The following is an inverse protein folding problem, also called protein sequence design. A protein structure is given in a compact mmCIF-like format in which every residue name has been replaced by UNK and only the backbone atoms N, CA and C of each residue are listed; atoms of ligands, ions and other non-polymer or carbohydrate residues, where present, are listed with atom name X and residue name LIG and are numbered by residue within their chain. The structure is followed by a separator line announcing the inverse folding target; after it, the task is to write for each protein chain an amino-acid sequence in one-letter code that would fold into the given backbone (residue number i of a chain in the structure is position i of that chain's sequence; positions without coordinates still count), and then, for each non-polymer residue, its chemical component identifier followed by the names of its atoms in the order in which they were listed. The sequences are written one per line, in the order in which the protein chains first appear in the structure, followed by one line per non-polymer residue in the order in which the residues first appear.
data_IF_901416399733
#
_entry.id   IF_901416399733
#
_cell.length_a   1.000
_cell.length_b   1.000
_cell.length_c   1.000
_cell.angle_alpha   90.00
_cell.angle_beta   90.00
_cell.angle_gamma   90.00
#
_symmetry.space_group_name_H-M   'P 1'
#
loop_
_entity.id
_entity.type
_entity.pdbx_description
1 polymer ?
#
# COMPACT_ATOMS: atom_id res chain seq x y z
N UNK A 1 -15.66 10.57 47.14
CA UNK A 1 -15.02 10.65 45.92
C UNK A 1 -13.54 9.71 45.10
N UNK A 2 -14.24 9.03 44.50
CA UNK A 2 -13.76 7.94 43.70
C UNK A 2 -11.93 8.71 43.08
N UNK A 3 -11.51 8.37 43.51
CA UNK A 3 -9.81 8.50 42.48
C UNK A 3 -9.80 7.40 41.86
N UNK A 4 -9.44 7.56 40.69
CA UNK A 4 -8.90 6.87 39.38
C UNK A 4 -7.59 7.10 38.72
N UNK A 5 -7.21 5.43 39.12
CA UNK A 5 -5.20 6.16 38.72
C UNK A 5 -5.37 5.00 37.54
N UNK A 6 -4.45 5.08 35.95
CA UNK A 6 -4.17 3.90 35.47
C UNK A 6 -2.72 3.94 35.58
N UNK A 7 -2.87 2.15 36.11
CA UNK A 7 -1.31 1.55 36.12
C UNK A 7 -0.76 0.83 35.33
N UNK A 8 0.09 0.84 34.33
CA UNK A 8 0.82 0.08 33.42
C UNK A 8 1.04 -0.99 34.25
N UNK A 9 1.20 -2.05 34.56
CA UNK A 9 1.80 -3.49 35.02
C UNK A 9 2.39 -4.33 33.86
N UNK A 10 3.77 -4.38 33.59
CA UNK A 10 4.27 -4.86 32.69
C UNK A 10 4.57 -6.25 33.29
N UNK A 11 3.76 -7.48 32.96
CA UNK A 11 3.90 -8.43 33.18
C UNK A 11 4.04 -9.39 31.68
N UNK A 12 5.81 -9.68 31.54
CA UNK A 12 6.21 -10.62 30.76
C UNK A 12 5.30 -10.73 28.98
N UNK A 13 6.04 -10.13 28.25
CA UNK A 13 5.47 -10.04 26.79
C UNK A 13 3.50 -9.95 26.70
N UNK A 14 3.18 -9.47 27.67
CA UNK A 14 1.81 -8.89 27.00
C UNK A 14 1.69 -7.57 28.06
N UNK A 15 1.41 -6.63 27.49
CA UNK A 15 1.05 -5.16 27.86
C UNK A 15 -0.57 -5.48 28.91
N UNK A 16 -0.52 -5.69 30.22
CA UNK A 16 -2.30 -5.65 30.22
C UNK A 16 -2.17 -4.31 31.05
N UNK A 17 -3.31 -3.52 30.73
CA UNK A 17 -3.87 -2.29 31.28
C UNK A 17 -4.33 -3.03 32.74
N UNK A 18 -4.02 -2.19 34.20
CA UNK A 18 -4.76 -2.59 35.35
C UNK A 18 -5.83 -0.98 35.20
N UNK A 19 -7.03 -1.06 35.11
CA UNK A 19 -7.96 0.26 36.39
C UNK A 19 -7.68 0.15 37.37
N UNK A 20 -6.89 0.81 38.09
CA UNK A 20 -7.14 1.00 39.79
C UNK A 20 -8.12 1.99 39.93
N UNK A 21 -8.99 1.84 40.74
CA UNK A 21 -10.13 2.31 41.64
C UNK A 21 -10.03 2.25 42.53
N UNK A 22 -10.02 2.97 43.99
CA UNK A 22 -10.50 3.23 45.30
C UNK A 22 -11.48 4.07 45.45
N UNK A 23 -12.71 3.14 46.09
CA UNK A 23 -13.80 3.47 46.93
C UNK A 23 -14.18 3.02 48.02
N UNK A 24 -14.50 3.66 48.64
CA UNK A 24 -14.77 3.57 50.47
C UNK A 24 -13.48 2.84 50.43
N UNK A 25 -11.96 3.14 50.91
CA UNK A 25 -11.00 2.53 51.68
C UNK A 25 -10.59 1.08 51.11
N UNK A 26 -11.35 0.66 49.87
CA UNK A 26 -11.19 -0.70 49.10
C UNK A 26 -10.91 0.02 47.70
N UNK A 27 -9.67 -1.48 47.54
CA UNK A 27 -8.98 -1.12 45.86
C UNK A 27 -9.22 -2.19 45.37
N UNK A 28 -9.93 -2.01 44.23
CA UNK A 28 -10.97 -2.08 43.16
C UNK A 28 -9.79 -2.75 41.71
N UNK A 29 -9.23 -3.66 41.47
CA UNK A 29 -8.10 -3.71 40.40
C UNK A 29 -8.79 -4.36 39.35
N UNK A 30 -9.19 -3.53 37.98
CA UNK A 30 -10.12 -4.48 36.79
C UNK A 30 -8.86 -4.36 35.89
N UNK A 31 -8.79 -5.91 35.69
CA UNK A 31 -7.25 -6.29 34.99
C UNK A 31 -8.02 -6.35 33.35
N UNK A 32 -7.36 -6.25 32.75
CA UNK A 32 -8.08 -6.13 30.94
C UNK A 32 -7.25 -7.03 30.14
N UNK A 33 -7.00 -8.35 30.73
CA UNK A 33 -6.49 -9.27 29.77
C UNK A 33 -7.34 -9.15 28.17
N UNK A 34 -6.91 -8.50 27.62
CA UNK A 34 -7.10 -8.57 26.25
C UNK A 34 -5.96 -9.28 25.38
N UNK A 35 -5.68 -10.10 24.56
CA UNK A 35 -4.79 -10.35 23.16
C UNK A 35 -4.12 -9.06 22.93
N UNK A 36 -3.29 -8.10 23.35
CA UNK A 36 -2.82 -6.42 22.92
C UNK A 36 -2.44 -6.58 22.08
N UNK A 37 -2.16 -7.69 21.21
CA UNK A 37 -1.73 -8.00 19.90
C UNK A 37 -2.44 -6.97 18.72
N UNK A 38 -3.44 -7.53 18.98
CA UNK A 38 -4.91 -7.24 18.11
C UNK A 38 -6.16 -6.07 18.73
N UNK A 39 -5.84 -5.42 20.01
CA UNK A 39 -6.53 -4.62 20.75
C UNK A 39 -6.70 -3.62 20.27
N UNK A 40 -5.80 -2.80 19.28
CA UNK A 40 -6.04 -1.39 18.54
C UNK A 40 -6.27 -2.15 16.88
N UNK A 41 -6.18 -3.22 16.22
CA UNK A 41 -6.55 -3.61 15.35
C UNK A 41 -8.02 -3.67 15.22
N UNK A 42 -8.45 -3.22 13.54
CA UNK A 42 -10.18 -2.29 13.12
C UNK A 42 -10.15 -4.34 12.94
N UNK A 43 -11.39 -5.23 13.89
CA UNK A 43 -11.68 -6.43 13.47
C UNK A 43 -12.98 -5.96 12.30
N UNK A 44 -14.05 -5.65 12.67
CA UNK A 44 -15.06 -5.81 11.86
C UNK A 44 -15.97 -4.40 11.73
N UNK A 45 -16.21 -3.64 10.48
CA UNK A 45 -16.68 -2.47 10.26
C UNK A 45 -17.87 -3.18 9.13
N UNK A 46 -18.91 -2.60 9.33
CA UNK A 46 -20.69 -2.40 8.75
C UNK A 46 -20.20 -1.17 8.10
N UNK A 47 -20.72 -1.05 6.89
CA UNK A 47 -20.81 0.19 6.21
C UNK A 47 -22.61 0.36 6.12
N UNK A 48 -23.01 1.76 5.86
CA UNK A 48 -24.42 2.20 5.35
C UNK A 48 -25.54 1.04 4.86
N UNK A 49 -24.63 0.49 4.08
CA UNK A 49 -25.51 -0.68 2.72
C UNK A 49 -25.73 -1.83 3.83
N UNK A 50 -25.08 -1.88 5.07
CA UNK A 50 -24.89 -3.33 5.67
C UNK A 50 -23.96 -4.50 5.16
N UNK A 51 -22.89 -4.11 4.61
CA UNK A 51 -22.17 -5.17 4.18
C UNK A 51 -20.97 -5.11 5.38
N UNK A 52 -20.64 -6.22 5.75
CA UNK A 52 -19.64 -6.15 7.13
C UNK A 52 -18.50 -6.99 6.51
N UNK A 53 -17.26 -6.16 7.18
CA UNK A 53 -16.04 -6.45 6.47
C UNK A 53 -15.33 -6.97 7.38
N UNK A 54 -15.00 -8.01 7.89
CA UNK A 54 -14.52 -8.91 9.34
C UNK A 54 -13.03 -8.93 8.36
N UNK A 55 -11.96 -8.60 9.00
CA UNK A 55 -10.73 -8.56 8.77
C UNK A 55 -9.60 -9.68 10.32
N UNK A 56 -8.59 -10.32 9.24
CA UNK A 56 -7.75 -11.15 10.23
C UNK A 56 -6.58 -10.76 9.84
N UNK A 57 -5.90 -10.40 11.25
CA UNK A 57 -4.05 -10.59 11.25
C UNK A 57 -3.05 -11.59 11.87
N UNK A 58 -2.23 -11.59 11.12
CA UNK A 58 -1.39 -12.28 11.47
C UNK A 58 0.08 -11.52 11.42
N UNK A 59 0.52 -12.55 12.76
CA UNK A 59 2.16 -12.38 12.85
C UNK A 59 3.02 -12.97 11.94
N UNK A 60 3.66 -12.36 11.29
CA UNK A 60 4.43 -12.76 10.14
C UNK A 60 5.51 -13.89 10.57
N UNK A 61 5.84 -13.64 11.63
CA UNK A 61 6.88 -14.81 12.15
C UNK A 61 6.35 -16.07 12.74
N UNK A 62 5.28 -16.13 12.62
CA UNK A 62 4.47 -16.86 13.35
C UNK A 62 3.75 -18.08 12.64
N UNK A 63 3.60 -17.47 10.93
CA UNK A 63 2.82 -18.33 9.88
C UNK A 63 3.72 -19.21 8.91
N UNK A 64 2.58 -20.15 8.19
CA UNK A 64 3.96 -20.80 7.26
C UNK A 64 4.32 -19.93 6.32
N UNK A 65 5.10 -20.80 5.62
CA UNK A 65 5.79 -20.43 4.35
C UNK A 65 5.01 -19.87 3.35
N UNK A 66 3.76 -20.86 3.29
CA UNK A 66 2.59 -19.79 2.22
C UNK A 66 2.03 -18.99 2.75
N UNK A 67 2.08 -18.48 3.79
CA UNK A 67 1.81 -17.27 3.68
C UNK A 67 2.97 -15.69 3.69
N UNK A 68 4.04 -16.48 4.16
CA UNK A 68 4.73 -15.49 4.04
C UNK A 68 6.40 -16.01 3.75
N UNK A 69 6.71 -15.78 2.56
CA UNK A 69 8.06 -16.21 2.18
C UNK A 69 9.53 -15.06 2.40
N UNK A 70 10.50 -15.79 3.13
CA UNK A 70 11.43 -14.53 3.11
C UNK A 70 12.73 -15.06 2.19
N UNK A 71 12.99 -15.84 1.91
CA UNK A 71 13.82 -15.99 0.77
C UNK A 71 14.20 -15.25 -0.16
N UNK A 72 14.91 -15.14 -0.80
CA UNK A 72 15.80 -14.62 -2.28
C UNK A 72 14.38 -15.53 -3.56
N UNK A 73 13.68 -14.63 -3.54
CA UNK A 73 12.91 -14.69 -4.88
C UNK A 73 13.80 -14.31 -6.54
N UNK A 74 14.02 -15.38 -6.73
CA UNK A 74 15.22 -15.21 -8.40
C UNK A 74 14.58 -13.54 -9.31
N UNK A 75 12.69 -14.10 -9.15
CA UNK A 75 12.60 -13.65 -10.04
C UNK A 75 11.80 -11.47 -9.84
N UNK A 76 12.50 -11.57 -8.58
CA UNK A 76 12.39 -9.97 -7.87
C UNK A 76 13.82 -9.69 -7.89
N UNK A 77 14.76 -10.50 -8.32
CA UNK A 77 16.08 -9.64 -8.18
C UNK A 77 16.52 -9.43 -6.06
N UNK A 78 17.59 -9.43 -6.82
CA UNK A 78 18.59 -8.97 -5.12
C UNK A 78 18.01 -7.67 -4.68
N UNK A 79 17.58 -7.84 -3.46
CA UNK A 79 17.77 -6.40 -2.46
C UNK A 79 19.30 -5.89 -2.15
N UNK A 80 19.45 -5.05 -2.32
CA UNK A 80 21.03 -4.06 -2.30
C UNK A 80 20.92 -3.12 -1.17
N UNK A 81 22.20 -3.10 -0.50
CA UNK A 81 22.50 -2.41 0.59
C UNK A 81 22.02 -0.97 0.30
N UNK A 82 21.81 0.33 0.68
CA UNK A 82 21.80 -0.10 2.48
C UNK A 82 20.28 -1.00 2.69
N UNK A 83 19.52 -1.64 1.42
CA UNK A 83 18.41 -2.46 1.98
C UNK A 83 18.61 -3.70 2.08
N UNK A 84 17.62 -4.71 3.42
CA UNK A 84 18.00 -5.85 3.39
C UNK A 84 16.34 -6.39 3.93
N UNK A 85 16.51 -7.59 3.85
CA UNK A 85 15.19 -8.66 3.75
C UNK A 85 15.20 -9.07 5.15
N UNK A 86 13.94 -8.80 5.99
CA UNK A 86 14.38 -9.20 7.46
C UNK A 86 12.12 -10.15 7.52
N UNK A 87 12.58 -11.07 8.79
CA UNK A 87 11.40 -11.42 8.99
C UNK A 87 10.96 -10.79 10.77
N UNK A 88 10.40 -9.43 10.85
CA UNK A 88 10.34 -8.43 11.70
C UNK A 88 8.68 -9.44 12.80
N UNK A 89 8.76 -9.24 13.73
CA UNK A 89 7.58 -8.83 14.68
C UNK A 89 6.29 -8.03 13.97
N UNK A 90 5.50 -8.32 12.87
CA UNK A 90 4.49 -7.15 11.93
C UNK A 90 3.49 -8.05 11.92
N UNK A 91 2.49 -7.38 12.58
CA UNK A 91 1.05 -7.52 12.53
C UNK A 91 0.92 -7.25 11.03
N UNK A 92 -0.01 -8.31 9.97
CA UNK A 92 -0.42 -7.98 8.49
C UNK A 92 -1.76 -8.47 8.30
N UNK A 93 -2.19 -8.13 7.49
CA UNK A 93 -3.59 -8.30 6.82
C UNK A 93 -3.38 -9.85 6.48
N UNK A 94 -4.29 -11.06 7.57
CA UNK A 94 -4.11 -12.35 6.68
C UNK A 94 -5.61 -12.89 5.73
N UNK A 95 -6.42 -12.52 6.35
CA UNK A 95 -7.75 -12.21 5.28
C UNK A 95 -8.50 -11.39 5.58
N UNK A 96 -9.36 -10.93 4.52
CA UNK A 96 -10.63 -9.89 4.22
C UNK A 96 -11.46 -10.14 3.89
N UNK A 97 -13.32 -10.51 5.04
CA UNK A 97 -13.89 -11.29 4.37
C UNK A 97 -15.35 -10.23 4.28
N UNK A 98 -15.86 -10.38 2.97
CA UNK A 98 -17.05 -8.94 3.40
C UNK A 98 -18.15 -9.83 3.07
N UNK A 99 -19.28 -9.86 3.61
CA UNK A 99 -20.90 -10.66 4.25
C UNK A 99 -21.64 -9.02 3.96
N UNK A 100 -22.46 -9.70 3.26
CA UNK A 100 -24.24 -8.53 3.39
C UNK A 100 -25.07 -9.80 3.85
N UNK A 101 -25.40 -9.62 5.05
CA UNK A 101 -26.69 -10.58 5.83
C UNK A 101 -25.91 -12.11 6.37
N UNK A 102 -26.19 -12.84 5.43
CA UNK A 102 -25.37 -14.34 5.59
C UNK A 102 -24.98 -14.53 3.91
N UNK A 103 -24.95 -13.84 3.23
CA UNK A 103 -23.93 -13.90 2.02
C UNK A 103 -22.41 -13.63 1.88
N UNK A 104 -22.03 -14.50 1.57
CA UNK A 104 -20.78 -13.97 1.57
C UNK A 104 -20.23 -13.14 -0.17
N UNK A 105 -19.65 -12.22 -0.11
CA UNK A 105 -19.84 -11.42 -1.56
C UNK A 105 -17.75 -11.63 -1.78
N UNK A 106 -17.09 -11.36 -0.74
CA UNK A 106 -15.59 -11.43 -1.05
C UNK A 106 -14.92 -12.35 0.33
N UNK A 107 -13.95 -13.25 -0.29
CA UNK A 107 -13.01 -13.57 0.77
C UNK A 107 -11.37 -13.60 0.58
N UNK A 108 -10.99 -12.51 1.03
CA UNK A 108 -9.39 -12.32 0.15
C UNK A 108 -8.81 -13.10 0.99
N UNK A 109 -7.39 -14.14 0.73
CA UNK A 109 -6.10 -14.18 1.38
C UNK A 109 -4.96 -13.48 0.88
N UNK A 110 -4.48 -13.07 1.99
CA UNK A 110 -2.78 -12.58 1.64
C UNK A 110 -1.87 -12.94 1.61
N UNK A 111 -0.67 -13.57 0.60
CA UNK A 111 0.27 -13.92 0.57
C UNK A 111 1.59 -13.02 0.44
N UNK A 112 2.72 -12.74 1.66
CA UNK A 112 3.58 -12.07 1.24
C UNK A 112 4.93 -12.72 1.17
N UNK A 113 5.56 -11.73 0.30
CA UNK A 113 7.22 -12.08 0.22
C UNK A 113 8.02 -11.16 0.51
N UNK A 114 9.09 -11.30 1.17
CA UNK A 114 10.17 -10.39 1.31
C UNK A 114 10.11 -9.44 2.05
N UNK A 115 9.94 -9.23 3.40
CA UNK A 115 9.94 -7.81 4.04
C UNK A 115 10.79 -7.46 3.73
N UNK A 116 11.26 -5.93 3.86
CA UNK A 116 12.43 -5.03 3.24
C UNK A 116 12.80 -3.78 4.40
N UNK A 117 13.99 -3.91 4.58
CA UNK A 117 14.15 -3.03 5.59
C UNK A 117 14.93 -1.72 5.40
N UNK A 118 15.52 -0.42 5.66
CA UNK A 118 16.30 0.54 5.31
C UNK A 118 17.25 0.00 6.40
N UNK A 119 17.96 -0.02 6.67
CA UNK A 119 19.27 -0.03 7.98
C UNK A 119 20.14 0.92 7.95
N UNK A 120 19.59 1.86 7.34
CA UNK A 120 20.31 3.32 8.02
C UNK A 120 19.23 4.53 7.80
N UNK A 121 18.06 4.18 8.47
CA UNK A 121 17.01 5.10 9.39
C UNK A 121 15.99 5.01 8.39
N UNK A 122 15.42 4.73 7.21
CA UNK A 122 13.93 4.56 6.60
C UNK A 122 13.15 3.23 7.21
N UNK A 123 13.72 2.73 7.92
CA UNK A 123 12.94 1.80 8.46
C UNK A 123 12.37 0.49 7.69
N UNK A 124 10.83 0.31 7.85
CA UNK A 124 10.34 -0.98 7.23
C UNK A 124 9.89 -0.25 6.32
N UNK A 125 10.09 -0.93 4.60
CA UNK A 125 10.01 -0.28 3.71
C UNK A 125 8.67 -0.67 2.86
N UNK A 126 8.01 -1.92 3.45
CA UNK A 126 7.17 -3.05 2.72
C UNK A 126 7.74 -4.03 2.14
N UNK A 127 6.50 -5.05 1.37
CA UNK A 127 7.31 -6.16 1.21
C UNK A 127 7.27 -6.23 -0.30
N UNK A 128 8.18 -6.68 -1.04
CA UNK A 128 8.56 -6.94 -2.50
C UNK A 128 7.61 -7.51 -2.82
N UNK A 129 6.90 -8.28 -2.58
CA UNK A 129 5.38 -8.69 -3.50
C UNK A 129 4.34 -9.44 -2.57
N UNK A 130 3.13 -9.00 -2.68
CA UNK A 130 2.01 -9.25 -2.21
C UNK A 130 1.08 -9.89 -2.87
N UNK A 131 0.55 -11.37 -2.63
CA UNK A 131 -0.29 -11.70 -3.66
C UNK A 131 -1.81 -11.72 -3.02
N UNK A 132 -2.36 -11.51 -3.41
CA UNK A 132 -4.14 -11.42 -3.15
C UNK A 132 -4.96 -12.40 -3.84
N UNK A 133 -5.80 -13.69 -2.99
CA UNK A 133 -6.49 -14.73 -3.56
C UNK A 133 -7.95 -14.63 -3.19
N UNK A 134 -8.45 -14.25 -3.96
CA UNK A 134 -10.47 -14.24 -3.36
C UNK A 134 -10.94 -15.54 -3.93
N UNK A 135 -11.33 -16.31 -2.98
CA UNK A 135 -11.53 -17.48 -3.22
C UNK A 135 -12.92 -17.58 -3.42
N UNK A 136 -13.87 -16.56 -3.14
CA UNK A 136 -15.44 -16.85 -3.78
C UNK A 136 -15.36 -16.32 -5.11
N UNK A 137 -14.65 -15.33 -5.79
CA UNK A 137 -14.56 -15.29 -7.21
C UNK A 137 -13.99 -15.48 -8.13
N UNK A 138 -12.96 -16.81 -7.27
CA UNK A 138 -11.60 -16.95 -7.83
C UNK A 138 -10.74 -16.57 -8.47
N UNK A 139 -10.32 -15.27 -8.12
CA UNK A 139 -9.34 -14.40 -8.45
C UNK A 139 -8.35 -14.00 -7.37
N UNK A 140 -6.81 -14.13 -8.55
CA UNK A 140 -5.52 -14.17 -7.84
C UNK A 140 -5.45 -12.63 -8.38
N UNK A 141 -4.84 -11.93 -7.98
CA UNK A 141 -3.94 -10.44 -7.83
C UNK A 141 -2.16 -10.93 -7.50
N UNK A 142 -1.57 -10.61 -8.12
CA UNK A 142 -0.07 -10.39 -7.57
C UNK A 142 0.44 -8.91 -7.75
N UNK A 143 1.29 -8.04 -6.81
CA UNK A 143 1.73 -7.12 -6.66
C UNK A 143 2.43 -6.72 -6.55
N UNK A 144 4.00 -6.53 -7.26
CA UNK A 144 5.88 -6.51 -7.14
C UNK A 144 5.69 -4.65 -6.77
N UNK A 145 6.75 -4.80 -6.02
CA UNK A 145 7.13 -3.27 -5.16
C UNK A 145 8.78 -3.12 -4.86
N UNK A 146 9.35 -2.23 -5.71
CA UNK A 146 10.53 -1.83 -5.22
C UNK A 146 10.95 -1.00 -4.43
N UNK A 147 11.43 -1.60 -3.52
CA UNK A 147 12.21 -0.54 -2.06
C UNK A 147 13.19 0.30 -2.53
N UNK A 148 13.30 0.40 -3.66
CA UNK A 148 15.06 1.64 -4.00
C UNK A 148 14.06 2.30 -4.47
N UNK A 149 12.97 2.36 -5.06
CA UNK A 149 11.78 3.39 -5.64
C UNK A 149 10.85 3.81 -4.55
N UNK A 150 11.00 4.40 -3.59
CA UNK A 150 10.19 4.21 -2.54
C UNK A 150 8.77 3.36 -2.14
N UNK A 151 9.07 1.90 -2.26
CA UNK A 151 8.07 0.87 -2.11
C UNK A 151 6.87 1.45 -3.45
N UNK A 152 6.98 1.92 -4.68
CA UNK A 152 6.32 1.71 -5.29
C UNK A 152 5.87 0.40 -6.10
N UNK A 153 4.81 0.74 -6.59
CA UNK A 153 4.32 -0.52 -7.45
C UNK A 153 4.68 -0.43 -8.81
N UNK A 154 5.75 -1.35 -8.97
CA UNK A 154 6.35 -1.73 -10.35
C UNK A 154 5.70 -2.46 -11.54
N UNK A 155 4.84 -3.77 -10.76
CA UNK A 155 4.14 -4.23 -11.74
C UNK A 155 3.02 -4.76 -10.19
N UNK A 156 1.49 -5.37 -11.18
CA UNK A 156 0.49 -5.35 -10.75
C UNK A 156 -0.01 -6.62 -12.45
N UNK A 157 -0.33 -7.79 -11.34
CA UNK A 157 -1.08 -8.73 -12.34
C UNK A 157 -2.40 -8.67 -11.62
N UNK A 158 -3.44 -9.23 -12.92
CA UNK A 158 -5.01 -9.45 -12.55
C UNK A 158 -5.10 -10.70 -13.30
N UNK A 159 -6.02 -11.80 -13.70
CA UNK A 159 -6.46 -12.34 -14.05
C UNK A 159 -6.68 -11.98 -15.96
N UNK A 160 -6.76 -10.48 -15.74
CA UNK A 160 -7.31 -10.18 -17.34
C UNK A 160 -5.87 -8.95 -18.11
N UNK A 161 -5.23 -8.55 -16.75
CA UNK A 161 -4.52 -7.50 -17.31
C UNK A 161 -3.25 -7.33 -16.66
N UNK A 162 -1.95 -7.20 -16.80
CA UNK A 162 -0.60 -6.78 -16.72
C UNK A 162 -0.19 -5.76 -16.62
N UNK A 163 -0.21 -4.95 -15.46
CA UNK A 163 0.47 -3.47 -15.34
C UNK A 163 1.71 -3.66 -14.80
N UNK A 164 2.91 -2.53 -15.85
CA UNK A 164 3.94 -2.85 -15.49
C UNK A 164 4.01 -1.09 -15.14
N UNK A 165 4.65 -0.47 -14.75
CA UNK A 165 5.48 0.90 -14.05
C UNK A 165 6.83 0.86 -13.70
N UNK A 166 7.39 2.11 -15.04
CA UNK A 166 8.45 2.67 -14.89
C UNK A 166 8.53 3.86 -13.89
N UNK A 167 9.53 3.87 -12.96
CA UNK A 167 9.54 5.37 -11.91
C UNK A 167 11.08 5.77 -12.12
N UNK A 168 10.92 7.13 -12.26
CA UNK A 168 12.58 7.60 -11.76
C UNK A 168 12.43 8.63 -10.22
N UNK A 169 13.58 8.47 -9.62
CA UNK A 169 13.45 8.66 -8.70
C UNK A 169 14.47 9.95 -8.86
N UNK A 170 13.78 11.66 -8.90
CA UNK A 170 14.57 12.69 -8.77
C UNK A 170 15.42 12.48 -7.36
N UNK A 171 16.47 13.27 -7.03
CA UNK A 171 16.98 14.42 -5.97
C UNK A 171 17.14 15.09 -6.07
N UNK A 172 16.44 16.37 -5.54
CA UNK A 172 16.40 17.73 -5.29
C UNK A 172 17.82 18.08 -4.48
N UNK A 173 17.83 19.44 -4.70
CA UNK A 173 19.07 19.78 -3.72
C UNK A 173 19.02 19.73 -2.18
N UNK A 174 17.61 20.09 -1.81
CA UNK A 174 17.27 20.38 -0.42
C UNK A 174 16.97 18.76 0.37
N UNK A 175 17.57 18.06 0.08
CA UNK A 175 17.27 16.20 0.16
C UNK A 175 16.01 15.95 0.31
N UNK A 176 15.31 16.04 -0.30
CA UNK A 176 13.36 16.16 -0.93
C UNK A 176 13.78 14.86 -2.23
N UNK A 177 13.29 14.31 -2.12
CA UNK A 177 13.10 12.95 -3.11
C UNK A 177 11.44 13.20 -3.80
N UNK A 178 11.67 12.98 -5.12
CA UNK A 178 10.34 13.05 -6.22
C UNK A 178 10.45 11.70 -6.92
N UNK A 179 9.13 11.17 -6.72
CA UNK A 179 8.91 9.93 -7.61
C UNK A 179 7.98 9.90 -8.58
N UNK A 180 8.62 9.87 -10.06
CA UNK A 180 7.61 10.15 -10.79
C UNK A 180 7.72 8.97 -11.64
N UNK A 181 6.38 8.87 -12.32
CA UNK A 181 6.00 7.68 -13.01
C UNK A 181 6.04 8.43 -14.73
N UNK A 182 6.96 7.65 -15.31
CA UNK A 182 7.76 7.63 -16.54
C UNK A 182 7.00 6.71 -17.35
N UNK A 183 6.57 5.68 -17.46
CA UNK A 183 5.62 4.57 -18.21
C UNK A 183 4.89 3.84 -17.14
N UNK A 184 3.85 4.00 -18.03
CA UNK A 184 2.75 2.66 -17.34
C UNK A 184 2.41 1.87 -18.70
N UNK A 185 2.45 0.73 -18.58
CA UNK A 185 2.04 -0.26 -19.62
C UNK A 185 1.03 -1.36 -18.94
N UNK A 186 -0.33 -1.21 -19.33
CA UNK A 186 -1.27 -2.00 -19.49
C UNK A 186 -1.28 -3.27 -20.13
N UNK A 187 -0.80 -4.63 -20.36
CA UNK A 187 -1.36 -5.50 -21.29
C UNK A 187 -2.83 -6.08 -20.98
N UNK A 188 -4.03 -6.08 -21.46
CA UNK A 188 -5.24 -7.00 -21.45
C UNK A 188 -5.10 -7.95 -22.13
N UNK A 189 -4.65 -9.31 -21.34
CA UNK A 189 -5.07 -10.66 -21.70
C UNK A 189 -6.53 -11.29 -22.79
N UNK A 190 -7.57 -10.48 -22.23
CA UNK A 190 -8.85 -11.05 -23.22
C UNK A 190 -8.64 -10.13 -24.38
N UNK A 191 -8.63 -9.00 -24.71
CA UNK A 191 -8.39 -8.54 -26.08
C UNK A 191 -7.01 -8.79 -26.81
N UNK A 192 -6.09 -9.02 -26.09
CA UNK A 192 -4.66 -8.95 -26.64
C UNK A 192 -3.96 -7.74 -26.84
N UNK A 193 -4.67 -6.57 -26.35
CA UNK A 193 -4.42 -5.75 -26.56
C UNK A 193 -3.35 -4.89 -25.72
N UNK A 194 -1.83 -3.81 -26.04
CA UNK A 194 -1.23 -3.19 -25.19
C UNK A 194 -1.78 -1.93 -25.40
N UNK A 195 -1.82 -1.37 -23.91
CA UNK A 195 -1.72 -0.03 -23.98
C UNK A 195 -0.32 0.82 -23.44
N UNK A 196 0.44 1.69 -23.66
CA UNK A 196 1.68 2.00 -23.14
C UNK A 196 1.16 3.75 -22.80
N UNK A 197 1.35 4.46 -21.98
CA UNK A 197 0.94 5.72 -21.63
C UNK A 197 2.74 5.86 -21.05
N UNK A 198 3.11 7.47 -21.83
CA UNK A 198 4.45 7.95 -21.36
C UNK A 198 3.92 8.90 -20.40
N UNK A 199 4.67 9.63 -19.33
CA UNK A 199 4.37 10.77 -18.93
C UNK A 199 5.53 11.71 -18.91
N UNK A 200 5.24 13.40 -18.77
CA UNK A 200 6.01 14.15 -18.72
C UNK A 200 6.56 15.02 -17.83
N UNK A 201 6.82 16.09 -16.99
CA UNK A 201 6.35 16.92 -15.37
C UNK A 201 7.46 17.96 -15.88
N UNK A 202 6.84 18.70 -15.35
CA UNK A 202 7.60 20.01 -15.11
C UNK A 202 8.20 20.27 -13.87
N UNK A 203 9.16 21.54 -13.83
CA UNK A 203 9.85 21.48 -12.71
C UNK A 203 9.03 21.58 -11.35
N UNK A 204 8.05 21.53 -11.17
CA UNK A 204 6.81 21.07 -9.98
C UNK A 204 6.51 20.31 -10.28
N UNK A 205 6.86 19.08 -10.54
CA UNK A 205 6.50 17.67 -10.66
C UNK A 205 5.34 17.45 -11.08
N UNK A 206 4.45 18.43 -11.68
CA UNK A 206 3.12 18.75 -12.59
C UNK A 206 3.22 17.73 -13.89
N UNK A 207 1.95 16.57 -14.31
CA UNK A 207 2.60 16.37 -15.27
C UNK A 207 2.02 17.46 -16.37
N UNK A 208 2.68 17.81 -17.45
CA UNK A 208 2.53 18.29 -18.22
C UNK A 208 2.69 17.75 -19.42
N UNK A 209 2.02 16.94 -19.54
CA UNK A 209 2.02 15.73 -21.14
C UNK A 209 2.19 14.38 -20.73
N UNK A 210 0.63 13.29 -21.32
CA UNK A 210 0.49 12.39 -21.16
C UNK A 210 0.44 11.77 -23.02
N UNK A 211 1.55 10.94 -23.29
CA UNK A 211 1.56 10.57 -24.63
C UNK A 211 0.85 8.66 -24.22
N UNK A 212 0.09 8.36 -25.15
CA UNK A 212 -0.57 7.17 -25.08
C UNK A 212 -0.60 6.74 -25.95
N UNK A 213 0.21 5.33 -26.34
CA UNK A 213 0.01 4.44 -27.93
C UNK A 213 -0.64 3.24 -27.32
N UNK A 214 -1.75 2.78 -28.06
CA UNK A 214 -2.49 1.83 -28.01
C UNK A 214 -2.06 0.58 -29.24
N UNK A 215 -1.16 1.02 -30.12
CA UNK A 215 -0.62 -0.09 -31.13
C UNK A 215 0.82 1.03 -31.80
N UNK A 216 1.16 0.31 -33.09
CA UNK A 216 1.87 1.53 -33.82
C UNK A 216 1.49 2.32 -34.67
N UNK A 217 0.04 2.28 -34.80
CA UNK A 217 -0.28 3.69 -35.51
C UNK A 217 -1.36 4.25 -35.09
N UNK A 218 -2.09 3.89 -33.53
CA UNK A 218 -2.95 4.59 -32.71
C UNK A 218 -2.37 5.48 -31.55
N UNK A 219 -2.43 6.68 -31.59
CA UNK A 219 -1.32 7.12 -30.37
C UNK A 219 -2.64 8.46 -29.65
N UNK A 220 -2.62 9.11 -28.36
CA UNK A 220 -3.07 9.90 -28.44
C UNK A 220 -2.40 10.55 -27.16
N UNK A 221 -2.27 12.24 -27.32
CA UNK A 221 -1.21 13.31 -26.65
C UNK A 221 -2.77 14.00 -25.89
N UNK A 222 -2.45 14.22 -24.83
CA UNK A 222 -2.45 14.95 -23.66
C UNK A 222 -1.65 16.07 -23.18
N UNK A 223 -2.41 17.18 -23.20
CA UNK A 223 -1.12 17.98 -22.81
C UNK A 223 -2.07 19.13 -21.59
N UNK A 224 -1.62 19.16 -20.65
CA UNK A 224 -1.80 20.21 -19.29
C UNK A 224 -1.12 21.34 -18.92
N UNK A 225 -1.80 22.36 -18.62
CA UNK A 225 -1.12 23.67 -18.46
C UNK A 225 -1.36 24.05 -16.95
N UNK A 226 -0.64 24.57 -16.22
CA UNK A 226 -0.71 24.82 -15.13
C UNK A 226 -0.34 26.01 -14.36
N UNK A 227 -1.19 27.04 -13.53
CA UNK A 227 -0.62 28.35 -13.41
C UNK A 227 -0.51 28.27 -11.49
N UNK A 228 1.53 28.56 -12.01
CA UNK A 228 1.78 28.34 -10.87
C UNK A 228 2.19 29.33 -9.82
N UNK A 229 2.01 29.95 -9.08
CA UNK A 229 2.57 31.36 -8.45
C UNK A 229 3.63 31.04 -7.01
N UNK A 230 4.66 31.15 -7.24
CA UNK A 230 5.88 31.04 -6.31
C UNK A 230 6.03 32.35 -5.74
N UNK A 231 5.73 33.06 -4.68
CA UNK A 231 6.16 34.03 -4.38
C UNK A 231 6.19 34.67 -2.69
N UNK A 232 6.81 35.13 -2.64
CA UNK A 232 7.03 35.72 -0.49
C UNK A 232 5.58 36.20 0.05
N UNK A 233 4.72 36.52 -0.92
CA UNK A 233 3.21 36.74 -0.39
C UNK A 233 2.14 35.77 -0.98
N UNK A 234 2.08 34.69 -1.90
CA UNK A 234 1.52 33.84 -2.66
C UNK A 234 2.21 32.92 -2.91
N UNK A 235 1.61 31.78 -1.97
CA UNK A 235 2.18 30.24 -2.57
C UNK A 235 1.01 29.78 -3.42
N UNK A 236 0.85 29.29 -4.41
CA UNK A 236 -0.12 29.32 -5.48
C UNK A 236 0.71 27.83 -6.67
N UNK A 237 0.01 26.31 -5.98
CA UNK A 237 0.62 25.69 -7.07
C UNK A 237 -0.35 24.33 -7.67
N UNK A 238 0.01 24.12 -9.18
CA UNK A 238 -1.11 23.31 -9.50
C UNK A 238 -2.46 23.50 -10.06
N UNK A 239 -3.10 24.92 -10.11
CA UNK A 239 -4.05 25.47 -10.49
C UNK A 239 -4.19 25.03 -12.14
N UNK A 240 -4.86 23.83 -12.67
CA UNK A 240 -5.22 23.86 -14.04
C UNK A 240 -5.96 24.76 -14.88
N UNK A 241 -5.42 24.91 -16.04
CA UNK A 241 -5.94 26.39 -16.86
C UNK A 241 -6.55 25.85 -18.16
N UNK A 242 -5.54 24.61 -18.38
CA UNK A 242 -6.47 24.06 -19.78
C UNK A 242 -5.46 22.54 -19.63
N UNK A 243 -6.37 21.88 -20.31
CA UNK A 243 -6.55 20.12 -20.72
C UNK A 243 -6.43 20.53 -22.85
N UNK A 244 -5.87 19.61 -23.30
CA UNK A 244 -6.05 19.73 -24.37
C UNK A 244 -5.76 18.14 -25.10
N UNK A 245 -5.99 17.76 -26.20
CA UNK A 245 -6.00 15.93 -26.13
C UNK A 245 -6.27 16.33 -27.75
N UNK A 246 -5.04 15.35 -28.02
CA UNK A 246 -4.78 15.64 -29.58
C UNK A 246 -4.88 13.66 -30.12
N UNK A 247 -5.40 13.64 -30.54
CA UNK A 247 -5.40 11.80 -31.41
C UNK A 247 -4.56 11.68 -32.86
N UNK A 248 -4.08 10.97 -33.04
CA UNK A 248 -3.73 11.21 -34.32
C UNK A 248 -3.60 9.17 -34.43
N UNK A 249 -4.14 9.11 -35.68
CA UNK A 249 -3.63 7.73 -36.54
C UNK A 249 -2.94 8.16 -38.33
N UNK A 250 -1.96 7.20 -37.66
CA UNK A 250 -0.93 7.09 -38.95
C UNK A 250 -1.57 5.81 -39.64
N UNK A 251 -1.95 6.36 -41.20
CA UNK A 251 -2.12 4.72 -41.89
C UNK A 251 -1.09 4.63 -42.40
#
# INVERSE_FOLDING_TARGET
SAQFAMANVAKSYYWSGSLICVDNEKLHVYDYTHNESEARMLHDLTDSYGVTSNHYYMDIMKVPESRYVSTPDASLGYVRYPYTVMTPHLYVSGWLKKLKGNEQLSWEYYNYTNAVFHRTGLGFRGFRKIETEDIVNKRTMTSVFDPELLSAEVRKETPTDTIVRKYVLEKAQDKTVLLKLERETVKDALNKTEKSTAYEYNNYGQIVSASISYDAHNTEKKSYGYQNVDRSDLYLLGLPYYAHTKSSRND
#
